data_IF_082236706750
#
_entry.id   IF_082236706750
#
_cell.length_a   1.000
_cell.length_b   1.000
_cell.length_c   1.000
_cell.angle_alpha   90.00
_cell.angle_beta   90.00
_cell.angle_gamma   90.00
#
_symmetry.space_group_name_H-M   'P 1'
#
loop_
_entity.id
_entity.type
_entity.pdbx_description
1 polymer ?
#
# COMPACT_ATOMS: atom_id res chain seq x y z
N UNK A 1 38.05 -12.80 9.56
CA UNK A 1 37.60 -10.96 9.03
C UNK A 1 37.97 -11.06 7.53
N UNK A 2 37.25 -11.28 6.66
CA UNK A 2 37.70 -11.56 5.12
C UNK A 2 38.27 -10.11 4.62
N UNK A 3 39.17 -10.25 4.38
CA UNK A 3 40.14 -8.71 3.98
C UNK A 3 39.53 -8.26 2.59
N UNK A 4 38.97 -7.05 3.12
CA UNK A 4 38.62 -6.03 2.12
C UNK A 4 38.92 -6.12 0.66
N UNK A 5 39.15 -6.57 -0.22
CA UNK A 5 39.75 -6.05 -1.55
C UNK A 5 39.40 -4.35 -2.08
N UNK A 6 40.07 -4.28 -2.85
CA UNK A 6 39.75 -2.37 -3.11
C UNK A 6 38.56 -2.38 -4.12
N UNK A 7 37.99 -1.95 -4.53
CA UNK A 7 37.17 -1.46 -5.80
C UNK A 7 37.55 -1.95 -7.02
N UNK A 8 39.01 -1.37 -7.10
CA UNK A 8 39.82 -1.17 -8.14
C UNK A 8 40.17 -2.59 -8.56
N UNK A 9 40.48 -3.50 -7.69
CA UNK A 9 40.68 -4.67 -7.93
C UNK A 9 39.73 -5.73 -8.35
N UNK A 10 38.65 -5.70 -7.68
CA UNK A 10 37.12 -6.52 -7.98
C UNK A 10 37.35 -6.36 -9.25
N UNK A 11 37.31 -5.15 -9.76
CA UNK A 11 36.43 -4.75 -11.43
C UNK A 11 37.47 -5.35 -12.17
N UNK A 12 38.50 -5.78 -11.87
CA UNK A 12 39.16 -6.58 -12.95
C UNK A 12 39.11 -7.94 -12.63
N UNK A 13 38.66 -8.34 -11.70
CA UNK A 13 38.63 -10.17 -11.82
C UNK A 13 37.43 -10.61 -12.82
N UNK A 14 36.41 -9.99 -13.67
CA UNK A 14 35.16 -10.22 -14.40
C UNK A 14 35.85 -10.96 -15.43
N UNK A 15 36.09 -11.95 -15.88
CA UNK A 15 36.09 -12.56 -16.60
C UNK A 15 34.66 -12.89 -18.08
N UNK A 16 34.17 -12.17 -17.68
CA UNK A 16 32.14 -12.31 -17.87
C UNK A 16 31.28 -11.15 -18.53
N UNK A 17 32.08 -9.97 -18.95
CA UNK A 17 31.01 -8.53 -18.80
C UNK A 17 31.84 -8.48 -20.50
N UNK A 18 30.73 -9.52 -21.29
CA UNK A 18 30.69 -8.92 -22.73
C UNK A 18 29.99 -7.29 -23.25
N UNK A 19 30.89 -6.55 -23.43
CA UNK A 19 30.71 -5.32 -23.84
C UNK A 19 29.00 -5.01 -24.71
N UNK A 20 29.04 -6.11 -25.39
CA UNK A 20 27.53 -5.90 -26.06
C UNK A 20 26.21 -5.89 -25.04
N UNK A 21 26.41 -7.52 -24.12
CA UNK A 21 25.56 -7.34 -23.15
C UNK A 21 25.32 -5.61 -21.98
N UNK A 22 26.54 -5.36 -22.03
CA UNK A 22 26.48 -4.10 -21.01
C UNK A 22 26.00 -2.57 -21.92
N UNK A 23 26.03 -2.84 -23.38
CA UNK A 23 25.22 -2.18 -24.24
C UNK A 23 24.13 -1.75 -24.35
N UNK A 24 23.51 -2.98 -24.43
CA UNK A 24 21.93 -3.64 -24.92
C UNK A 24 21.33 -3.27 -23.54
N UNK A 25 21.73 -3.96 -22.23
CA UNK A 25 20.80 -3.03 -21.17
C UNK A 25 21.18 -2.02 -20.69
N UNK A 26 22.34 -1.09 -21.04
CA UNK A 26 22.01 -0.26 -20.65
C UNK A 26 21.42 1.19 -21.97
N UNK A 27 21.83 0.78 -23.32
CA UNK A 27 20.82 1.41 -24.43
C UNK A 27 19.69 1.24 -25.21
N UNK A 28 19.04 -0.03 -24.05
CA UNK A 28 17.83 -0.46 -23.82
C UNK A 28 17.07 -1.35 -25.61
N UNK A 29 18.01 -2.19 -25.89
CA UNK A 29 17.15 -2.64 -27.22
C UNK A 29 15.92 -3.52 -26.46
N UNK A 30 14.70 -2.86 -26.23
CA UNK A 30 13.28 -3.44 -25.93
C UNK A 30 12.52 -3.16 -26.38
N UNK A 31 12.71 -3.45 -27.99
CA UNK A 31 10.96 -3.22 -29.13
C UNK A 31 10.28 -4.25 -28.60
N UNK A 32 9.59 -4.30 -27.29
CA UNK A 32 8.58 -4.73 -26.90
C UNK A 32 7.32 -3.50 -26.30
N UNK A 33 6.47 -3.11 -26.87
CA UNK A 33 5.66 -2.05 -26.04
C UNK A 33 5.01 -2.79 -24.58
N UNK A 34 5.69 -2.02 -23.70
CA UNK A 34 5.61 -2.75 -22.27
C UNK A 34 3.75 -2.42 -22.39
N UNK A 35 3.06 -3.44 -22.05
CA UNK A 35 1.59 -2.61 -21.54
C UNK A 35 1.41 -1.81 -20.58
N UNK A 36 0.64 -0.97 -20.73
CA UNK A 36 0.28 0.19 -20.14
C UNK A 36 -0.23 -0.19 -18.63
N UNK A 37 0.99 -0.09 -18.05
CA UNK A 37 0.48 -0.15 -16.61
C UNK A 37 -0.50 0.60 -15.82
N UNK A 38 -1.32 -0.05 -16.00
CA UNK A 38 -2.55 0.56 -15.72
C UNK A 38 -2.43 1.31 -13.79
N UNK A 39 -2.60 2.25 -13.93
CA UNK A 39 -2.16 3.02 -12.64
C UNK A 39 -3.15 2.26 -11.83
N UNK A 40 -2.19 1.70 -10.73
CA UNK A 40 -3.17 1.07 -9.32
C UNK A 40 -3.62 2.24 -9.05
N UNK A 41 -5.10 2.21 -8.85
CA UNK A 41 -5.94 3.27 -8.06
C UNK A 41 -5.10 3.23 -6.81
N UNK A 42 -4.81 4.90 -6.38
CA UNK A 42 -4.09 5.04 -5.27
C UNK A 42 -4.88 4.49 -3.94
N UNK A 43 -4.19 3.57 -3.19
CA UNK A 43 -5.07 3.27 -2.07
C UNK A 43 -5.41 4.79 -1.25
N UNK A 44 -6.99 4.58 -0.76
CA UNK A 44 -7.23 5.64 -0.14
C UNK A 44 -6.38 5.80 1.06
N UNK A 45 -6.29 7.31 1.21
CA UNK A 45 -5.21 7.12 2.61
C UNK A 45 -6.09 7.73 3.36
N UNK A 46 -5.64 6.65 4.38
CA UNK A 46 -6.37 7.10 5.97
C UNK A 46 -5.54 7.99 7.02
N UNK A 47 -6.19 8.72 7.68
CA UNK A 47 -5.51 10.16 8.37
C UNK A 47 -6.72 9.55 9.89
N UNK A 48 -5.64 9.84 11.11
CA UNK A 48 -6.20 9.95 11.91
C UNK A 48 -6.89 11.07 12.51
N UNK A 49 -8.76 10.20 12.78
CA UNK A 49 -9.69 11.00 13.55
C UNK A 49 -9.29 10.98 15.11
N UNK A 50 -9.11 12.01 15.84
CA UNK A 50 -9.87 11.63 17.15
C UNK A 50 -11.04 12.52 17.43
N UNK A 51 -11.86 12.18 18.28
CA UNK A 51 -13.29 12.93 18.74
C UNK A 51 -13.70 11.84 20.24
N UNK A 52 -14.36 13.11 20.54
CA UNK A 52 -14.67 12.05 22.18
C UNK A 52 -16.32 11.88 21.64
N UNK A 53 -17.11 10.74 21.98
CA UNK A 53 -18.73 10.25 21.73
C UNK A 53 -18.97 9.61 23.01
N UNK A 54 -20.25 9.53 23.58
CA UNK A 54 -21.14 9.04 24.43
C UNK A 54 -20.47 7.67 24.80
N UNK A 55 -19.99 7.46 26.26
CA UNK A 55 -19.71 6.17 26.37
C UNK A 55 -20.76 5.08 25.80
N UNK A 56 -21.80 5.24 26.06
CA UNK A 56 -22.77 3.79 25.81
C UNK A 56 -22.44 3.51 24.11
N UNK A 57 -21.98 4.12 23.56
CA UNK A 57 -22.00 4.26 22.11
C UNK A 57 -21.01 3.65 21.87
N UNK A 58 -20.06 4.08 22.66
CA UNK A 58 -18.31 3.48 22.32
C UNK A 58 -18.53 1.81 22.89
N UNK A 59 -19.30 1.31 24.17
CA UNK A 59 -19.79 0.24 24.55
C UNK A 59 -20.39 -0.65 23.42
N UNK A 60 -21.35 -0.09 22.62
CA UNK A 60 -22.30 -0.86 22.20
C UNK A 60 -21.38 -0.86 20.53
N UNK A 61 -20.69 0.05 20.31
CA UNK A 61 -19.85 -0.20 18.48
C UNK A 61 -18.82 -1.23 19.04
N UNK A 62 -17.83 -1.43 20.07
CA UNK A 62 -17.10 -2.20 20.21
C UNK A 62 -17.99 -3.40 20.47
N UNK A 63 -19.04 -3.88 21.06
CA UNK A 63 -19.68 -4.93 21.24
C UNK A 63 -20.21 -5.57 19.61
N UNK A 64 -20.50 -4.70 18.73
CA UNK A 64 -20.75 -4.79 17.78
C UNK A 64 -19.81 -5.42 16.46
N UNK A 65 -18.60 -4.42 16.88
CA UNK A 65 -17.22 -5.52 15.89
C UNK A 65 -17.16 -6.52 16.52
N UNK A 66 -17.29 -7.05 17.89
CA UNK A 66 -16.46 -8.65 17.91
C UNK A 66 -17.93 -9.08 17.57
N UNK A 67 -19.40 -8.66 17.88
CA UNK A 67 -19.79 -10.02 17.45
C UNK A 67 -19.97 -10.31 15.51
N UNK A 68 -19.62 -8.69 14.98
CA UNK A 68 -19.34 -9.06 13.92
C UNK A 68 -17.76 -9.67 13.03
N UNK A 69 -17.53 -9.64 13.91
CA UNK A 69 -16.22 -10.52 13.69
C UNK A 69 -16.05 -12.44 13.94
N UNK A 70 -17.07 -12.33 15.07
CA UNK A 70 -17.17 -13.53 15.45
C UNK A 70 -18.14 -14.61 14.15
N UNK A 71 -19.59 -13.92 13.76
CA UNK A 71 -20.12 -14.12 12.94
C UNK A 71 -19.55 -14.22 11.33
N UNK A 72 -18.52 -13.75 11.49
CA UNK A 72 -17.75 -13.39 9.88
C UNK A 72 -18.55 -12.52 8.88
N UNK A 73 -19.15 -11.27 9.75
CA UNK A 73 -19.67 -10.45 8.93
C UNK A 73 -18.81 -8.94 8.37
N UNK A 74 -18.84 -8.67 7.22
CA UNK A 74 -18.36 -7.59 6.82
C UNK A 74 -18.85 -6.46 6.71
N UNK A 75 -18.95 -4.60 7.24
CA UNK A 75 -17.56 -4.74 7.88
C UNK A 75 -17.79 -5.09 9.54
N UNK A 76 -16.20 -5.24 9.64
CA UNK A 76 -16.61 -6.07 11.40
C UNK A 76 -15.76 -4.80 12.27
N UNK A 77 -14.43 -4.50 11.46
CA UNK A 77 -13.82 -3.29 12.37
C UNK A 77 -14.67 -1.82 12.74
N UNK A 78 -13.60 -1.34 13.92
CA UNK A 78 -14.41 -0.19 13.95
C UNK A 78 -14.36 0.96 13.24
N UNK A 79 -13.29 0.88 12.33
CA UNK A 79 -13.42 1.77 11.45
C UNK A 79 -14.19 1.85 10.18
N UNK A 80 -14.08 0.46 9.60
CA UNK A 80 -15.22 0.38 8.46
C UNK A 80 -16.67 0.61 9.02
N UNK A 81 -17.07 0.09 10.40
CA UNK A 81 -18.44 0.28 10.84
C UNK A 81 -18.64 1.82 10.57
N UNK A 82 -17.57 3.13 11.72
CA UNK A 82 -17.85 4.25 11.34
C UNK A 82 -17.48 4.71 9.79
N UNK A 83 -16.77 4.42 9.47
CA UNK A 83 -16.70 5.17 7.73
C UNK A 83 -18.04 4.87 7.29
N UNK A 84 -18.46 3.49 7.14
CA UNK A 84 -19.90 3.25 6.85
C UNK A 84 -21.23 3.77 7.48
N UNK A 85 -21.07 4.01 8.66
CA UNK A 85 -22.16 5.05 8.89
C UNK A 85 -21.71 6.59 8.55
N UNK A 86 -20.60 6.81 8.64
CA UNK A 86 -20.53 8.35 8.40
C UNK A 86 -20.67 8.67 6.78
N UNK A 87 -20.56 7.91 5.96
CA UNK A 87 -20.34 8.11 4.37
C UNK A 87 -21.91 8.36 3.69
N UNK A 88 -23.03 8.29 4.14
CA UNK A 88 -23.77 8.06 3.89
C UNK A 88 -24.42 9.71 4.40
N UNK A 89 -24.18 10.20 5.49
CA UNK A 89 -24.04 11.80 6.09
C UNK A 89 -22.96 12.72 5.46
N UNK A 90 -21.94 12.49 5.28
CA UNK A 90 -21.20 13.44 4.23
C UNK A 90 -21.50 13.68 2.87
N UNK A 91 -22.30 12.07 2.26
CA UNK A 91 -22.59 12.73 1.17
C UNK A 91 -24.08 13.26 1.00
N UNK A 92 -24.80 12.85 1.15
CA UNK A 92 -26.20 13.76 1.93
C UNK A 92 -25.93 15.53 2.23
N UNK A 93 -24.70 15.80 2.87
CA UNK A 93 -24.61 16.99 2.87
C UNK A 93 -23.71 17.48 1.65
N UNK A 94 -22.92 16.91 0.67
CA UNK A 94 -22.17 17.49 -0.14
C UNK A 94 -20.46 17.51 0.77
N UNK A 95 -20.01 17.18 1.49
CA UNK A 95 -19.14 16.87 1.89
C UNK A 95 -18.12 16.22 1.01
N UNK A 96 -18.32 14.82 1.18
CA UNK A 96 -17.53 13.81 -0.05
C UNK A 96 -18.20 14.05 -1.52
N UNK A 97 -17.62 14.13 -2.41
CA UNK A 97 -18.17 13.84 -3.36
C UNK A 97 -18.50 12.62 -4.19
#
# INVERSE_FOLDING_TARGET
MSERRPLIEGLKSNPANDPVVEKQFVFGGRTEPVPPVERAVAAPVRAPLTTRIRADYVAALKRASLTRQLDGQIPSSLQEILEEALEPWLTAHGYVP
#
